data_IF_726277408802
#
_entry.id   IF_726277408802
#
_cell.length_a   1.000
_cell.length_b   1.000
_cell.length_c   1.000
_cell.angle_alpha   90.00
_cell.angle_beta   90.00
_cell.angle_gamma   90.00
#
_symmetry.space_group_name_H-M   'P 1'
#
loop_
_entity.id
_entity.type
_entity.pdbx_description
1 polymer ?
2 polymer ?
3 non-polymer ?
4 water ?
#
# COMPACT_ATOMS: atom_id res chain seq x y z
N UNK A 2 -24.09 -21.91 12.18
CA UNK A 2 -22.92 -22.68 11.64
C UNK A 2 -23.26 -24.15 11.53
N UNK A 3 -24.56 -24.48 11.65
CA UNK A 3 -25.00 -25.87 11.56
C UNK A 3 -24.60 -26.43 10.18
N UNK A 4 -23.92 -27.57 10.19
CA UNK A 4 -23.52 -28.21 8.96
C UNK A 4 -24.63 -28.18 7.91
N UNK A 5 -25.88 -28.28 8.38
CA UNK A 5 -27.03 -28.29 7.49
C UNK A 5 -27.33 -26.93 6.87
N UNK A 6 -27.21 -25.88 7.67
CA UNK A 6 -27.47 -24.53 7.19
C UNK A 6 -26.29 -24.07 6.32
N UNK A 7 -25.09 -24.46 6.73
CA UNK A 7 -23.87 -24.10 6.03
C UNK A 7 -23.81 -24.79 4.67
N UNK A 8 -24.42 -25.97 4.58
CA UNK A 8 -24.44 -26.71 3.33
C UNK A 8 -25.45 -26.05 2.40
N UNK A 9 -26.48 -25.44 2.98
CA UNK A 9 -27.47 -24.77 2.17
C UNK A 9 -26.90 -23.47 1.66
N UNK A 10 -26.07 -22.82 2.49
CA UNK A 10 -25.45 -21.56 2.16
C UNK A 10 -24.49 -21.64 0.96
N UNK A 11 -23.74 -22.74 0.87
CA UNK A 11 -22.78 -22.86 -0.22
C UNK A 11 -23.27 -23.68 -1.37
N UNK A 12 -24.47 -24.22 -1.22
CA UNK A 12 -25.08 -25.04 -2.24
C UNK A 12 -25.24 -24.22 -3.53
N UNK A 13 -25.20 -24.91 -4.67
CA UNK A 13 -25.38 -24.25 -5.94
C UNK A 13 -24.49 -23.06 -6.21
N UNK A 14 -25.11 -21.92 -6.51
CA UNK A 14 -24.36 -20.71 -6.81
C UNK A 14 -23.66 -20.13 -5.58
N UNK A 15 -24.05 -20.60 -4.39
CA UNK A 15 -23.43 -20.09 -3.20
C UNK A 15 -23.60 -18.60 -3.03
N UNK A 16 -22.81 -18.03 -2.12
CA UNK A 16 -22.85 -16.61 -1.82
C UNK A 16 -22.19 -15.74 -2.89
N UNK A 17 -22.77 -14.58 -3.11
CA UNK A 17 -22.32 -13.63 -4.09
C UNK A 17 -21.75 -12.41 -3.39
N UNK A 18 -20.71 -11.84 -3.99
CA UNK A 18 -20.04 -10.67 -3.44
C UNK A 18 -19.61 -9.71 -4.53
N UNK A 19 -20.04 -8.46 -4.39
CA UNK A 19 -19.69 -7.40 -5.33
C UNK A 19 -18.28 -6.93 -4.99
N UNK A 20 -17.44 -6.83 -6.01
CA UNK A 20 -16.06 -6.41 -5.79
C UNK A 20 -15.39 -5.99 -7.08
N UNK A 21 -14.10 -5.67 -6.96
CA UNK A 21 -13.33 -5.29 -8.12
C UNK A 21 -12.09 -6.16 -8.12
N UNK A 22 -11.60 -6.47 -9.32
CA UNK A 22 -10.42 -7.30 -9.43
C UNK A 22 -9.18 -6.40 -9.39
N UNK A 23 -8.37 -6.53 -8.36
CA UNK A 23 -7.16 -5.71 -8.27
C UNK A 23 -6.15 -6.22 -9.27
N UNK A 24 -5.98 -7.53 -9.33
CA UNK A 24 -5.03 -8.12 -10.26
C UNK A 24 -4.65 -9.56 -9.94
N UNK A 25 -3.90 -10.17 -10.85
CA UNK A 25 -3.45 -11.54 -10.69
C UNK A 25 -1.93 -11.57 -10.86
N UNK A 26 -1.24 -12.23 -9.94
CA UNK A 26 0.21 -12.28 -9.99
C UNK A 26 0.78 -13.69 -9.73
N UNK A 27 1.84 -14.03 -10.45
CA UNK A 27 2.47 -15.34 -10.32
C UNK A 27 3.42 -15.35 -9.13
N UNK A 28 3.20 -16.28 -8.21
CA UNK A 28 4.06 -16.37 -7.03
C UNK A 28 4.76 -17.71 -7.00
N UNK A 29 5.63 -17.88 -6.01
CA UNK A 29 6.43 -19.09 -5.88
C UNK A 29 5.93 -20.15 -4.90
N UNK A 30 5.40 -19.74 -3.76
CA UNK A 30 4.92 -20.71 -2.77
C UNK A 30 3.40 -20.82 -2.79
N UNK A 31 2.88 -21.84 -2.11
CA UNK A 31 1.46 -22.06 -2.03
C UNK A 31 0.93 -21.34 -0.81
N UNK A 32 1.84 -20.81 0.00
CA UNK A 32 1.43 -20.12 1.22
C UNK A 32 2.47 -19.16 1.80
N UNK A 33 2.17 -18.61 2.97
CA UNK A 33 3.05 -17.67 3.64
C UNK A 33 2.45 -16.28 3.65
N UNK A 34 2.38 -15.66 4.82
CA UNK A 34 1.80 -14.31 4.95
C UNK A 34 2.62 -13.20 4.28
N UNK A 35 3.90 -13.12 4.61
CA UNK A 35 4.75 -12.08 4.04
C UNK A 35 4.75 -12.14 2.51
N UNK A 36 4.89 -13.34 2.00
CA UNK A 36 4.92 -13.55 0.59
C UNK A 36 3.60 -13.11 -0.04
N UNK A 37 2.51 -13.45 0.61
CA UNK A 37 1.21 -13.13 0.09
C UNK A 37 0.77 -11.70 0.53
N UNK A 38 1.60 -11.07 1.37
CA UNK A 38 1.37 -9.70 1.84
C UNK A 38 2.09 -8.76 0.88
N UNK A 39 3.24 -9.22 0.40
CA UNK A 39 4.05 -8.47 -0.54
C UNK A 39 3.36 -8.38 -1.89
N UNK A 40 2.89 -9.52 -2.38
CA UNK A 40 2.23 -9.59 -3.68
C UNK A 40 1.02 -8.68 -3.79
N UNK A 41 0.33 -8.46 -2.68
CA UNK A 41 -0.83 -7.58 -2.68
C UNK A 41 -0.36 -6.16 -2.99
N UNK A 42 0.67 -5.74 -2.27
CA UNK A 42 1.25 -4.40 -2.43
C UNK A 42 1.75 -4.18 -3.84
N UNK A 43 2.32 -5.20 -4.46
CA UNK A 43 2.85 -5.09 -5.80
C UNK A 43 1.70 -4.85 -6.77
N UNK A 44 0.60 -5.57 -6.57
CA UNK A 44 -0.56 -5.41 -7.44
C UNK A 44 -1.28 -4.07 -7.22
N UNK A 45 -1.48 -3.66 -5.98
CA UNK A 45 -2.16 -2.38 -5.72
C UNK A 45 -1.35 -1.26 -6.37
N UNK A 46 -0.03 -1.39 -6.33
CA UNK A 46 0.87 -0.41 -6.91
C UNK A 46 0.76 -0.30 -8.40
N UNK A 47 0.58 -1.42 -9.07
CA UNK A 47 0.44 -1.44 -10.52
C UNK A 47 -0.84 -0.69 -10.82
N UNK A 48 -1.87 -0.99 -10.03
CA UNK A 48 -3.16 -0.32 -10.16
C UNK A 48 -3.03 1.18 -9.93
N UNK A 49 -2.35 1.56 -8.85
CA UNK A 49 -2.16 2.97 -8.52
C UNK A 49 -1.51 3.72 -9.67
N UNK A 50 -0.44 3.16 -10.22
CA UNK A 50 0.23 3.82 -11.32
C UNK A 50 -0.67 3.96 -12.54
N UNK A 51 -1.61 3.04 -12.70
CA UNK A 51 -2.51 3.08 -13.84
C UNK A 51 -3.53 4.17 -13.76
N UNK A 52 -3.86 4.62 -12.55
CA UNK A 52 -4.86 5.67 -12.40
C UNK A 52 -4.50 6.92 -13.19
N UNK A 53 -3.22 7.15 -13.42
CA UNK A 53 -2.77 8.32 -14.17
C UNK A 53 -3.16 8.27 -15.64
N UNK A 54 -3.52 7.08 -16.11
CA UNK A 54 -3.90 6.88 -17.51
C UNK A 54 -5.39 6.63 -17.60
N UNK A 55 -6.13 7.07 -16.59
CA UNK A 55 -7.57 6.89 -16.57
C UNK A 55 -7.97 5.42 -16.50
N UNK A 56 -7.14 4.61 -15.86
CA UNK A 56 -7.41 3.19 -15.72
C UNK A 56 -8.35 2.97 -14.53
N UNK A 57 -9.07 1.86 -14.56
CA UNK A 57 -9.99 1.51 -13.48
C UNK A 57 -9.96 0.01 -13.33
N UNK A 58 -10.12 -0.47 -12.11
CA UNK A 58 -10.11 -1.91 -11.89
C UNK A 58 -11.40 -2.45 -12.48
N UNK A 59 -11.36 -3.70 -12.92
CA UNK A 59 -12.55 -4.32 -13.50
C UNK A 59 -13.57 -4.65 -12.40
N UNK A 60 -14.79 -4.13 -12.55
CA UNK A 60 -15.86 -4.39 -11.60
C UNK A 60 -16.33 -5.84 -11.80
N UNK A 61 -16.38 -6.60 -10.71
CA UNK A 61 -16.75 -7.99 -10.80
C UNK A 61 -17.66 -8.37 -9.66
N UNK A 62 -18.18 -9.58 -9.71
CA UNK A 62 -18.94 -10.09 -8.59
C UNK A 62 -18.37 -11.50 -8.47
N UNK A 63 -18.19 -11.99 -7.24
CA UNK A 63 -17.64 -13.33 -7.07
C UNK A 63 -18.54 -14.21 -6.21
N UNK A 64 -18.44 -15.50 -6.44
CA UNK A 64 -19.24 -16.45 -5.66
C UNK A 64 -18.36 -17.42 -4.87
N UNK A 65 -18.83 -17.78 -3.68
CA UNK A 65 -18.14 -18.74 -2.85
C UNK A 65 -19.13 -19.89 -2.76
N UNK A 66 -18.71 -21.05 -3.24
CA UNK A 66 -19.58 -22.23 -3.21
C UNK A 66 -18.73 -23.50 -3.30
N UNK A 67 -19.40 -24.63 -3.43
CA UNK A 67 -18.73 -25.92 -3.53
C UNK A 67 -17.93 -26.04 -4.82
N UNK A 68 -18.12 -25.07 -5.71
CA UNK A 68 -17.38 -25.04 -6.96
C UNK A 68 -16.11 -24.24 -6.71
N UNK A 69 -15.95 -23.74 -5.49
CA UNK A 69 -14.78 -22.97 -5.16
C UNK A 69 -15.08 -21.50 -5.34
N UNK A 70 -14.11 -20.77 -5.87
CA UNK A 70 -14.27 -19.33 -6.08
C UNK A 70 -14.45 -19.04 -7.56
N UNK A 71 -15.48 -18.29 -7.90
CA UNK A 71 -15.67 -17.92 -9.29
C UNK A 71 -15.72 -16.40 -9.43
N UNK A 72 -15.11 -15.88 -10.48
CA UNK A 72 -15.14 -14.45 -10.74
C UNK A 72 -15.93 -14.19 -12.02
N UNK A 73 -17.01 -13.42 -11.92
CA UNK A 73 -17.83 -13.07 -13.08
C UNK A 73 -17.71 -11.58 -13.37
N UNK A 74 -17.64 -11.23 -14.65
CA UNK A 74 -17.56 -9.82 -15.02
C UNK A 74 -18.95 -9.23 -14.79
N UNK A 75 -19.03 -8.11 -14.06
CA UNK A 75 -20.31 -7.49 -13.74
C UNK A 75 -21.16 -7.05 -14.93
N UNK A 76 -20.51 -6.47 -15.92
CA UNK A 76 -21.20 -5.97 -17.09
C UNK A 76 -21.83 -7.05 -17.96
N UNK A 77 -21.05 -8.04 -18.38
CA UNK A 77 -21.55 -9.12 -19.24
C UNK A 77 -21.95 -10.40 -18.50
N UNK A 78 -21.69 -10.46 -17.20
CA UNK A 78 -22.03 -11.66 -16.43
C UNK A 78 -21.19 -12.88 -16.75
N UNK A 79 -20.29 -12.77 -17.71
CA UNK A 79 -19.44 -13.89 -18.11
C UNK A 79 -18.45 -14.35 -17.04
N UNK A 80 -18.36 -15.66 -16.86
CA UNK A 80 -17.45 -16.27 -15.89
C UNK A 80 -16.03 -16.15 -16.43
N UNK A 81 -15.14 -15.45 -15.71
CA UNK A 81 -13.78 -15.30 -16.19
C UNK A 81 -12.76 -16.16 -15.46
N UNK A 82 -13.04 -16.50 -14.21
CA UNK A 82 -12.10 -17.30 -13.42
C UNK A 82 -12.86 -18.26 -12.54
N UNK A 83 -12.45 -19.52 -12.58
CA UNK A 83 -13.08 -20.53 -11.77
C UNK A 83 -11.98 -21.29 -11.08
N UNK A 84 -11.83 -21.05 -9.78
CA UNK A 84 -10.79 -21.71 -9.02
C UNK A 84 -11.36 -22.67 -8.01
N UNK A 85 -11.32 -23.96 -8.37
CA UNK A 85 -11.81 -25.04 -7.53
C UNK A 85 -11.13 -25.03 -6.17
N UNK A 86 -11.88 -25.45 -5.15
CA UNK A 86 -11.43 -25.53 -3.77
C UNK A 86 -10.10 -26.29 -3.60
N UNK A 87 -9.96 -27.46 -4.23
CA UNK A 87 -8.73 -28.24 -4.11
C UNK A 87 -7.50 -27.59 -4.76
N UNK A 88 -7.73 -26.53 -5.54
CA UNK A 88 -6.66 -25.81 -6.21
C UNK A 88 -6.27 -24.60 -5.37
N UNK A 89 -7.11 -24.24 -4.41
CA UNK A 89 -6.82 -23.10 -3.57
C UNK A 89 -6.06 -23.56 -2.34
N UNK A 90 -4.91 -22.93 -2.10
CA UNK A 90 -4.08 -23.31 -0.96
C UNK A 90 -4.03 -22.39 0.23
N UNK A 91 -4.07 -21.09 0.00
CA UNK A 91 -3.97 -20.12 1.09
C UNK A 91 -4.88 -18.90 0.94
N UNK A 92 -5.45 -18.48 2.06
CA UNK A 92 -6.32 -17.31 2.12
C UNK A 92 -5.62 -16.29 3.02
N UNK A 93 -5.62 -15.03 2.62
CA UNK A 93 -5.00 -13.97 3.41
C UNK A 93 -5.62 -12.60 3.17
N UNK A 94 -5.98 -11.93 4.25
CA UNK A 94 -6.57 -10.61 4.15
C UNK A 94 -5.45 -9.60 4.08
N UNK A 95 -5.80 -8.35 3.84
CA UNK A 95 -4.81 -7.28 3.78
C UNK A 95 -4.86 -6.52 5.11
N UNK A 96 -3.73 -6.49 5.83
CA UNK A 96 -3.67 -5.80 7.12
C UNK A 96 -3.89 -4.29 7.08
N UNK A 97 -3.32 -3.63 6.08
CA UNK A 97 -3.49 -2.18 6.00
C UNK A 97 -4.72 -1.76 5.20
N UNK A 98 -5.57 -2.73 4.84
CA UNK A 98 -6.78 -2.42 4.07
C UNK A 98 -7.90 -3.41 4.38
N UNK A 99 -8.94 -2.97 5.08
CA UNK A 99 -10.04 -3.84 5.45
C UNK A 99 -10.97 -4.24 4.30
N UNK A 100 -10.77 -3.68 3.12
CA UNK A 100 -11.64 -4.00 1.99
C UNK A 100 -10.93 -4.79 0.86
N UNK A 101 -9.85 -5.49 1.21
CA UNK A 101 -9.10 -6.24 0.24
C UNK A 101 -8.56 -7.57 0.78
N UNK A 102 -8.57 -8.59 -0.05
CA UNK A 102 -8.04 -9.88 0.35
C UNK A 102 -7.50 -10.59 -0.87
N UNK A 103 -6.87 -11.73 -0.64
CA UNK A 103 -6.31 -12.49 -1.73
C UNK A 103 -6.24 -13.96 -1.40
N UNK A 104 -5.86 -14.75 -2.38
CA UNK A 104 -5.72 -16.18 -2.18
C UNK A 104 -4.84 -16.69 -3.28
N UNK A 105 -4.19 -17.84 -3.04
CA UNK A 105 -3.31 -18.47 -4.03
C UNK A 105 -4.02 -19.65 -4.74
N UNK A 106 -4.04 -19.64 -6.09
CA UNK A 106 -4.63 -20.68 -6.98
C UNK A 106 -3.51 -21.46 -7.67
N UNK A 107 -3.77 -22.72 -7.98
CA UNK A 107 -2.79 -23.51 -8.69
C UNK A 107 -2.25 -24.78 -8.06
N UNK A 108 -1.70 -25.62 -8.93
CA UNK A 108 -1.08 -26.87 -8.55
C UNK A 108 0.36 -26.56 -8.25
N UNK A 109 1.04 -27.49 -7.57
CA UNK A 109 2.44 -27.33 -7.20
C UNK A 109 3.29 -26.78 -8.34
N UNK A 110 4.04 -25.73 -8.07
CA UNK A 110 4.92 -25.14 -9.07
C UNK A 110 4.29 -24.21 -10.08
N UNK A 111 3.02 -23.88 -9.90
CA UNK A 111 2.32 -22.99 -10.84
C UNK A 111 1.28 -22.14 -10.11
N UNK A 112 1.69 -21.55 -8.99
CA UNK A 112 0.81 -20.72 -8.16
C UNK A 112 0.50 -19.34 -8.73
N UNK A 113 -0.59 -18.77 -8.24
CA UNK A 113 -1.03 -17.45 -8.66
C UNK A 113 -1.69 -16.80 -7.47
N UNK A 114 -1.46 -15.51 -7.29
CA UNK A 114 -2.07 -14.79 -6.19
C UNK A 114 -3.11 -13.86 -6.80
N UNK A 115 -4.36 -14.03 -6.38
CA UNK A 115 -5.44 -13.20 -6.88
C UNK A 115 -5.75 -12.13 -5.82
N UNK A 116 -5.80 -10.87 -6.23
CA UNK A 116 -6.10 -9.81 -5.26
C UNK A 116 -7.46 -9.22 -5.57
N UNK A 117 -8.28 -9.04 -4.53
CA UNK A 117 -9.61 -8.49 -4.71
C UNK A 117 -9.94 -7.32 -3.76
N UNK A 118 -10.63 -6.33 -4.30
CA UNK A 118 -11.05 -5.17 -3.55
C UNK A 118 -12.57 -5.30 -3.46
N UNK A 119 -13.05 -5.69 -2.29
CA UNK A 119 -14.49 -5.88 -2.06
C UNK A 119 -15.24 -4.56 -1.84
N UNK A 120 -16.52 -4.53 -2.21
CA UNK A 120 -17.32 -3.32 -2.03
C UNK A 120 -17.49 -3.06 -0.55
N UNK A 121 -17.73 -4.12 0.20
CA UNK A 121 -17.90 -4.01 1.63
C UNK A 121 -16.62 -4.57 2.22
N UNK A 122 -16.61 -4.79 3.52
CA UNK A 122 -15.45 -5.34 4.19
C UNK A 122 -15.08 -6.71 3.59
N UNK A 123 -13.81 -7.10 3.69
CA UNK A 123 -13.35 -8.39 3.16
C UNK A 123 -13.53 -9.48 4.23
N UNK A 124 -13.86 -9.05 5.44
CA UNK A 124 -14.06 -9.95 6.58
C UNK A 124 -15.06 -11.06 6.28
N UNK A 125 -16.29 -10.71 5.90
CA UNK A 125 -17.26 -11.77 5.62
C UNK A 125 -16.85 -12.79 4.54
N UNK A 126 -16.08 -12.35 3.55
CA UNK A 126 -15.63 -13.25 2.48
C UNK A 126 -14.57 -14.23 3.01
N UNK A 127 -13.63 -13.73 3.80
CA UNK A 127 -12.59 -14.58 4.39
C UNK A 127 -13.26 -15.64 5.27
N UNK A 128 -14.27 -15.22 6.02
CA UNK A 128 -15.01 -16.11 6.92
C UNK A 128 -15.73 -17.22 6.17
N UNK A 129 -16.45 -16.85 5.11
CA UNK A 129 -17.16 -17.85 4.33
C UNK A 129 -16.18 -18.86 3.75
N UNK A 130 -15.06 -18.37 3.25
CA UNK A 130 -14.04 -19.23 2.68
C UNK A 130 -13.52 -20.19 3.72
N UNK A 131 -13.28 -19.67 4.91
CA UNK A 131 -12.79 -20.47 6.00
C UNK A 131 -13.75 -21.63 6.27
N UNK A 132 -15.03 -21.30 6.52
CA UNK A 132 -16.05 -22.30 6.81
C UNK A 132 -16.25 -23.31 5.68
N UNK A 133 -16.24 -22.83 4.44
CA UNK A 133 -16.40 -23.69 3.29
C UNK A 133 -15.25 -24.72 3.23
N UNK A 134 -14.03 -24.26 3.47
CA UNK A 134 -12.88 -25.18 3.46
C UNK A 134 -13.03 -26.23 4.56
N UNK A 135 -13.33 -25.77 5.76
CA UNK A 135 -13.48 -26.69 6.88
C UNK A 135 -14.60 -27.67 6.61
N UNK A 136 -15.72 -27.16 6.11
CA UNK A 136 -16.85 -28.02 5.84
C UNK A 136 -16.47 -29.17 4.93
N UNK A 137 -15.88 -28.83 3.80
CA UNK A 137 -15.50 -29.82 2.83
C UNK A 137 -14.55 -30.86 3.38
N UNK A 138 -13.67 -30.44 4.29
CA UNK A 138 -12.70 -31.36 4.91
C UNK A 138 -13.45 -32.38 5.76
N UNK A 139 -14.36 -31.90 6.60
CA UNK A 139 -15.19 -32.74 7.46
C UNK A 139 -16.02 -33.74 6.63
N UNK A 140 -16.81 -33.21 5.70
CA UNK A 140 -17.64 -34.05 4.84
C UNK A 140 -16.76 -35.07 4.13
N UNK A 141 -15.51 -34.71 3.85
CA UNK A 141 -14.62 -35.65 3.16
C UNK A 141 -14.12 -36.76 4.08
N UNK A 142 -13.90 -36.44 5.37
CA UNK A 142 -13.45 -37.45 6.31
C UNK A 142 -14.58 -38.43 6.58
N UNK A 143 -15.70 -37.91 7.06
CA UNK A 143 -16.89 -38.70 7.38
C UNK A 143 -17.31 -39.56 6.20
N UNK A 144 -17.40 -38.94 5.03
CA UNK A 144 -17.82 -39.67 3.84
C UNK A 144 -16.72 -40.55 3.27
N UNK A 145 -15.73 -40.82 4.11
CA UNK A 145 -14.60 -41.67 3.74
C UNK A 145 -14.54 -42.78 4.77
N UNK A 146 -14.82 -42.43 6.01
CA UNK A 146 -14.82 -43.39 7.10
C UNK A 146 -15.98 -44.35 6.85
N UNK A 147 -17.02 -43.83 6.20
CA UNK A 147 -18.21 -44.61 5.88
C UNK A 147 -17.93 -45.61 4.77
N UNK A 148 -17.38 -45.12 3.66
CA UNK A 148 -17.06 -45.96 2.51
C UNK A 148 -16.01 -47.00 2.87
N UNK A 149 -15.16 -46.67 3.83
CA UNK A 149 -14.11 -47.59 4.26
C UNK A 149 -14.59 -48.50 5.40
N UNK A 150 -15.81 -48.27 5.86
CA UNK A 150 -16.41 -49.09 6.92
C UNK A 150 -17.46 -49.99 6.29
N UNK A 151 -17.47 -50.01 4.96
CA UNK A 151 -18.41 -50.81 4.19
C UNK A 151 -18.08 -52.30 4.36
N UNK B 1 11.64 37.73 20.69
CA UNK B 1 10.96 36.53 20.11
C UNK B 1 11.56 35.23 20.59
N UNK B 2 11.37 34.91 21.87
CA UNK B 2 11.90 33.66 22.42
C UNK B 2 11.30 32.48 21.68
N UNK B 3 10.25 32.76 20.90
CA UNK B 3 9.58 31.72 20.14
C UNK B 3 10.36 31.33 18.89
N UNK B 4 10.42 32.22 17.89
CA UNK B 4 11.14 31.92 16.67
C UNK B 4 12.64 31.79 16.90
N UNK B 5 13.14 32.41 17.97
CA UNK B 5 14.56 32.32 18.28
C UNK B 5 14.95 30.86 18.47
N UNK B 6 14.14 30.13 19.23
CA UNK B 6 14.40 28.72 19.49
C UNK B 6 14.20 27.92 18.20
N UNK B 7 13.20 28.31 17.43
CA UNK B 7 12.90 27.63 16.19
C UNK B 7 14.02 27.84 15.17
N UNK B 8 14.66 29.00 15.23
CA UNK B 8 15.76 29.31 14.30
C UNK B 8 16.99 28.58 14.80
N UNK B 9 17.04 28.35 16.10
CA UNK B 9 18.16 27.64 16.69
C UNK B 9 17.95 26.19 16.38
N UNK B 10 16.69 25.77 16.34
CA UNK B 10 16.37 24.37 16.05
C UNK B 10 16.62 23.95 14.60
N UNK B 11 16.57 24.90 13.66
CA UNK B 11 16.79 24.55 12.26
C UNK B 11 18.06 25.07 11.64
N UNK B 12 18.87 25.76 12.44
CA UNK B 12 20.10 26.30 11.91
C UNK B 12 21.13 25.22 11.71
N UNK B 13 22.12 25.52 10.87
CA UNK B 13 23.17 24.59 10.59
C UNK B 13 22.67 23.31 9.98
N UNK B 14 22.98 22.20 10.64
CA UNK B 14 22.58 20.88 10.17
C UNK B 14 21.14 20.49 10.49
N UNK B 15 20.43 21.34 11.22
CA UNK B 15 19.04 21.07 11.56
C UNK B 15 18.76 19.77 12.29
N UNK B 16 17.50 19.33 12.22
CA UNK B 16 17.02 18.12 12.87
C UNK B 16 17.25 16.87 12.01
N UNK B 17 17.91 15.89 12.62
CA UNK B 17 18.26 14.61 11.98
C UNK B 17 17.17 13.58 12.22
N UNK B 18 16.93 12.73 11.23
CA UNK B 18 15.92 11.70 11.34
C UNK B 18 16.41 10.42 10.68
N UNK B 19 16.27 9.32 11.40
CA UNK B 19 16.67 8.02 10.86
C UNK B 19 15.54 7.53 9.98
N UNK B 20 15.87 7.03 8.78
CA UNK B 20 14.83 6.57 7.88
C UNK B 20 15.31 5.62 6.78
N UNK B 21 14.42 5.33 5.84
CA UNK B 21 14.73 4.48 4.70
C UNK B 21 14.07 5.12 3.48
N UNK B 22 14.75 5.05 2.35
CA UNK B 22 14.26 5.63 1.11
C UNK B 22 13.34 4.67 0.35
N UNK B 23 12.04 4.97 0.28
CA UNK B 23 11.13 4.08 -0.44
C UNK B 23 11.31 4.17 -1.95
N UNK B 24 11.55 5.38 -2.46
CA UNK B 24 11.75 5.57 -3.89
C UNK B 24 11.48 6.99 -4.36
N UNK B 25 11.78 7.26 -5.63
CA UNK B 25 11.55 8.58 -6.19
C UNK B 25 10.77 8.47 -7.51
N UNK B 26 9.54 8.95 -7.49
CA UNK B 26 8.68 8.92 -8.65
C UNK B 26 8.60 10.24 -9.42
N UNK B 27 8.24 10.16 -10.68
CA UNK B 27 8.09 11.34 -11.51
C UNK B 27 6.59 11.59 -11.51
N UNK B 28 6.16 12.79 -11.17
CA UNK B 28 4.74 13.07 -11.15
C UNK B 28 4.29 14.21 -12.04
N UNK B 29 2.99 14.35 -12.15
CA UNK B 29 2.37 15.35 -12.98
C UNK B 29 2.31 16.75 -12.40
N UNK B 30 1.72 16.89 -11.22
CA UNK B 30 1.59 18.22 -10.63
C UNK B 30 2.46 18.50 -9.41
N UNK B 31 2.31 19.72 -8.89
CA UNK B 31 3.05 20.18 -7.73
C UNK B 31 2.34 19.82 -6.43
N UNK B 32 1.05 19.50 -6.49
CA UNK B 32 0.32 19.14 -5.29
C UNK B 32 -0.93 18.31 -5.55
N UNK B 33 -1.68 18.06 -4.48
CA UNK B 33 -2.89 17.26 -4.56
C UNK B 33 -2.72 16.00 -3.75
N UNK B 34 -3.64 15.75 -2.83
CA UNK B 34 -3.56 14.56 -1.98
C UNK B 34 -3.64 13.23 -2.74
N UNK B 35 -4.47 13.19 -3.78
CA UNK B 35 -4.64 11.96 -4.56
C UNK B 35 -3.42 11.55 -5.39
N UNK B 36 -2.98 12.43 -6.29
CA UNK B 36 -1.83 12.15 -7.13
C UNK B 36 -0.67 11.75 -6.23
N UNK B 37 -0.54 12.47 -5.13
CA UNK B 37 0.55 12.25 -4.22
C UNK B 37 0.36 11.02 -3.28
N UNK B 38 -0.85 10.49 -3.22
CA UNK B 38 -1.16 9.28 -2.43
C UNK B 38 -1.01 8.04 -3.33
N UNK B 39 -1.38 8.19 -4.59
CA UNK B 39 -1.27 7.09 -5.55
C UNK B 39 0.20 6.80 -5.81
N UNK B 40 1.01 7.85 -5.80
CA UNK B 40 2.45 7.73 -6.06
C UNK B 40 3.16 6.96 -4.96
N UNK B 41 2.71 7.17 -3.73
CA UNK B 41 3.27 6.47 -2.58
C UNK B 41 3.00 5.00 -2.79
N UNK B 42 1.76 4.67 -3.12
CA UNK B 42 1.38 3.28 -3.37
C UNK B 42 2.15 2.67 -4.55
N UNK B 43 2.34 3.45 -5.61
CA UNK B 43 3.08 2.95 -6.75
C UNK B 43 4.51 2.60 -6.34
N UNK B 44 5.15 3.49 -5.57
CA UNK B 44 6.51 3.26 -5.11
C UNK B 44 6.61 2.12 -4.09
N UNK B 45 5.63 2.00 -3.22
CA UNK B 45 5.65 0.91 -2.25
C UNK B 45 5.50 -0.42 -2.95
N UNK B 46 4.75 -0.44 -4.05
CA UNK B 46 4.55 -1.69 -4.77
C UNK B 46 5.79 -2.19 -5.48
N UNK B 47 6.58 -1.28 -6.03
CA UNK B 47 7.79 -1.67 -6.74
C UNK B 47 8.75 -2.24 -5.72
N UNK B 48 8.81 -1.60 -4.56
CA UNK B 48 9.67 -2.03 -3.48
C UNK B 48 9.22 -3.43 -3.06
N UNK B 49 7.90 -3.64 -3.00
CA UNK B 49 7.38 -4.93 -2.59
C UNK B 49 7.83 -6.01 -3.57
N UNK B 50 7.74 -5.71 -4.86
CA UNK B 50 8.15 -6.67 -5.87
C UNK B 50 9.61 -7.05 -5.71
N UNK B 51 10.43 -6.10 -5.30
CA UNK B 51 11.86 -6.34 -5.12
C UNK B 51 12.11 -7.20 -3.89
N UNK B 52 11.30 -6.99 -2.86
CA UNK B 52 11.42 -7.71 -1.61
C UNK B 52 11.63 -9.21 -1.79
N UNK B 53 10.91 -9.78 -2.74
CA UNK B 53 11.01 -11.22 -2.97
C UNK B 53 12.21 -11.59 -3.83
N UNK B 54 13.19 -10.68 -3.90
CA UNK B 54 14.39 -10.92 -4.70
C UNK B 54 15.65 -10.56 -3.92
N UNK B 55 15.51 -10.37 -2.62
CA UNK B 55 16.66 -10.04 -1.80
C UNK B 55 16.88 -8.55 -1.57
N UNK B 56 16.20 -7.73 -2.35
CA UNK B 56 16.32 -6.27 -2.21
C UNK B 56 15.84 -5.75 -0.86
N UNK B 57 16.38 -4.61 -0.46
CA UNK B 57 16.00 -3.96 0.79
C UNK B 57 16.02 -2.47 0.50
N UNK B 58 15.18 -1.69 1.17
CA UNK B 58 15.20 -0.24 0.95
C UNK B 58 16.50 0.28 1.54
N UNK B 59 17.05 1.32 0.92
CA UNK B 59 18.30 1.93 1.35
C UNK B 59 18.17 2.69 2.69
N UNK B 60 19.00 2.32 3.68
CA UNK B 60 18.96 3.00 4.96
C UNK B 60 19.55 4.40 4.82
N UNK B 61 18.85 5.38 5.35
CA UNK B 61 19.31 6.75 5.23
C UNK B 61 19.00 7.55 6.47
N UNK B 62 19.47 8.78 6.48
CA UNK B 62 19.12 9.67 7.55
C UNK B 62 18.85 10.97 6.84
N UNK B 63 17.85 11.70 7.29
CA UNK B 63 17.54 12.95 6.63
C UNK B 63 17.51 14.13 7.58
N UNK B 64 17.81 15.31 7.06
CA UNK B 64 17.84 16.50 7.87
C UNK B 64 16.86 17.56 7.39
N UNK B 65 16.32 18.30 8.34
CA UNK B 65 15.40 19.38 8.06
C UNK B 65 16.12 20.61 8.58
N UNK B 66 16.27 21.60 7.71
CA UNK B 66 16.97 22.81 8.11
C UNK B 66 16.65 23.88 7.09
N UNK B 67 17.28 25.04 7.25
CA UNK B 67 17.11 26.16 6.34
C UNK B 67 17.61 25.73 4.96
N UNK B 68 18.38 24.65 4.93
CA UNK B 68 18.88 24.16 3.66
C UNK B 68 17.85 23.28 2.98
N UNK B 69 16.73 23.08 3.66
CA UNK B 69 15.67 22.26 3.11
C UNK B 69 15.82 20.83 3.58
N UNK B 70 15.38 19.88 2.76
CA UNK B 70 15.48 18.48 3.10
C UNK B 70 16.70 17.85 2.43
N UNK B 71 17.59 17.30 3.24
CA UNK B 71 18.78 16.66 2.71
C UNK B 71 18.77 15.18 3.10
N UNK B 72 19.08 14.33 2.11
CA UNK B 72 19.11 12.88 2.30
C UNK B 72 20.53 12.32 2.25
N UNK B 73 20.96 11.74 3.37
CA UNK B 73 22.29 11.15 3.48
C UNK B 73 22.25 9.63 3.57
N UNK B 74 23.16 8.98 2.85
CA UNK B 74 23.27 7.53 2.88
C UNK B 74 23.78 7.21 4.30
N UNK B 75 23.16 6.23 4.95
CA UNK B 75 23.55 5.87 6.30
C UNK B 75 24.93 5.28 6.40
N UNK B 76 25.29 4.46 5.42
CA UNK B 76 26.61 3.82 5.39
C UNK B 76 27.76 4.82 5.23
N UNK B 77 27.84 5.46 4.07
CA UNK B 77 28.90 6.42 3.77
C UNK B 77 28.67 7.84 4.30
N UNK B 78 27.47 8.10 4.83
CA UNK B 78 27.16 9.43 5.34
C UNK B 78 27.20 10.49 4.25
N UNK B 79 27.30 10.03 3.00
CA UNK B 79 27.38 10.94 1.86
C UNK B 79 26.03 11.56 1.45
N UNK B 80 26.08 12.84 1.14
CA UNK B 80 24.90 13.57 0.70
C UNK B 80 24.54 13.03 -0.67
N UNK B 81 23.29 12.59 -0.83
CA UNK B 81 22.83 12.05 -2.10
C UNK B 81 21.72 12.90 -2.70
N UNK B 82 20.90 13.51 -1.84
CA UNK B 82 19.78 14.35 -2.30
C UNK B 82 19.69 15.63 -1.48
N UNK B 83 19.52 16.74 -2.18
CA UNK B 83 19.42 18.03 -1.52
C UNK B 83 18.29 18.81 -2.19
N UNK B 84 17.19 18.96 -1.49
CA UNK B 84 16.07 19.68 -2.05
C UNK B 84 15.79 20.95 -1.27
N UNK B 85 16.24 22.07 -1.82
CA UNK B 85 16.06 23.35 -1.17
C UNK B 85 14.60 23.61 -0.88
N UNK B 86 14.36 24.46 0.12
CA UNK B 86 13.03 24.84 0.53
C UNK B 86 12.18 25.44 -0.59
N UNK B 87 12.70 26.46 -1.29
CA UNK B 87 11.93 27.07 -2.36
C UNK B 87 11.60 26.08 -3.46
N UNK B 88 12.20 24.89 -3.42
CA UNK B 88 11.94 23.86 -4.42
C UNK B 88 10.88 22.86 -4.00
N UNK B 89 10.58 22.81 -2.69
CA UNK B 89 9.57 21.87 -2.19
C UNK B 89 8.23 22.55 -2.23
N UNK B 90 7.27 21.91 -2.89
CA UNK B 90 5.94 22.48 -3.01
C UNK B 90 4.87 21.80 -2.18
N UNK B 91 5.04 20.52 -1.87
CA UNK B 91 4.02 19.80 -1.11
C UNK B 91 4.54 18.72 -0.15
N UNK B 92 3.86 18.59 0.98
CA UNK B 92 4.19 17.60 2.00
C UNK B 92 2.95 16.77 2.32
N UNK B 93 3.03 15.45 2.17
CA UNK B 93 1.88 14.59 2.45
C UNK B 93 2.25 13.34 3.23
N UNK B 94 1.39 13.00 4.18
CA UNK B 94 1.58 11.82 4.99
C UNK B 94 0.90 10.71 4.21
N UNK B 95 1.10 9.47 4.63
CA UNK B 95 0.45 8.35 4.00
C UNK B 95 -0.59 7.94 5.03
N UNK B 96 -1.86 8.15 4.70
CA UNK B 96 -2.96 7.83 5.62
C UNK B 96 -3.15 6.38 6.08
N UNK B 97 -2.44 5.44 5.49
CA UNK B 97 -2.57 4.05 5.90
C UNK B 97 -1.25 3.55 6.45
N UNK B 98 -0.40 4.48 6.85
CA UNK B 98 0.92 4.13 7.40
C UNK B 98 1.49 5.32 8.16
N UNK B 99 1.48 5.21 9.48
CA UNK B 99 1.95 6.29 10.36
C UNK B 99 3.47 6.45 10.31
N UNK B 100 4.14 5.57 9.57
CA UNK B 100 5.58 5.62 9.46
C UNK B 100 6.08 5.97 8.04
N UNK B 101 5.25 6.67 7.27
CA UNK B 101 5.65 7.05 5.91
C UNK B 101 5.09 8.38 5.44
N UNK B 102 5.90 9.13 4.71
CA UNK B 102 5.48 10.41 4.18
C UNK B 102 6.26 10.71 2.91
N UNK B 103 5.86 11.77 2.21
CA UNK B 103 6.54 12.13 0.99
C UNK B 103 6.38 13.60 0.69
N UNK B 104 7.09 14.07 -0.32
CA UNK B 104 7.02 15.46 -0.72
C UNK B 104 7.34 15.63 -2.19
N UNK B 105 6.88 16.73 -2.77
CA UNK B 105 7.14 17.01 -4.17
C UNK B 105 8.26 18.05 -4.30
N UNK B 106 9.31 17.70 -5.04
CA UNK B 106 10.50 18.53 -5.32
C UNK B 106 10.48 18.91 -6.80
N UNK B 107 11.14 20.02 -7.15
CA UNK B 107 11.20 20.39 -8.56
C UNK B 107 10.66 21.71 -9.07
N UNK B 108 11.13 22.05 -10.28
CA UNK B 108 10.73 23.26 -10.97
C UNK B 108 9.46 22.93 -11.74
N UNK B 109 8.63 23.96 -11.98
CA UNK B 109 7.39 23.81 -12.71
C UNK B 109 7.56 22.87 -13.91
N UNK B 110 6.67 21.89 -14.03
CA UNK B 110 6.76 20.95 -15.14
C UNK B 110 7.83 19.90 -15.03
N UNK B 111 8.55 19.89 -13.92
CA UNK B 111 9.61 18.93 -13.68
C UNK B 111 9.53 18.46 -12.22
N UNK B 112 8.35 17.97 -11.85
CA UNK B 112 8.10 17.52 -10.48
C UNK B 112 8.50 16.06 -10.22
N UNK B 113 8.88 15.79 -8.97
CA UNK B 113 9.25 14.45 -8.54
C UNK B 113 8.67 14.24 -7.15
N UNK B 114 8.32 13.00 -6.85
CA UNK B 114 7.74 12.65 -5.56
C UNK B 114 8.69 11.70 -4.83
N UNK B 115 9.20 12.17 -3.70
CA UNK B 115 10.13 11.41 -2.88
C UNK B 115 9.37 10.70 -1.78
N UNK B 116 9.56 9.39 -1.67
CA UNK B 116 8.85 8.59 -0.65
C UNK B 116 9.80 8.07 0.41
N UNK B 117 9.45 8.30 1.67
CA UNK B 117 10.28 7.91 2.79
C UNK B 117 9.56 7.15 3.88
N UNK B 118 10.22 6.13 4.40
CA UNK B 118 9.69 5.34 5.49
C UNK B 118 10.53 5.70 6.69
N UNK B 119 9.98 6.45 7.64
CA UNK B 119 10.75 6.84 8.83
C UNK B 119 10.85 5.71 9.88
N UNK B 120 11.92 5.73 10.67
CA UNK B 120 12.10 4.71 11.70
C UNK B 120 10.99 4.87 12.74
N UNK B 121 10.84 6.07 13.28
CA UNK B 121 9.78 6.33 14.24
C UNK B 121 8.61 6.89 13.43
N UNK B 122 7.60 7.43 14.11
CA UNK B 122 6.43 8.01 13.45
C UNK B 122 6.81 9.17 12.51
N UNK B 123 6.04 9.38 11.45
CA UNK B 123 6.33 10.44 10.50
C UNK B 123 5.76 11.81 10.91
N UNK B 124 4.73 11.80 11.75
CA UNK B 124 4.09 13.03 12.18
C UNK B 124 5.07 14.09 12.69
N UNK B 125 5.98 13.71 13.61
CA UNK B 125 6.92 14.71 14.09
C UNK B 125 7.73 15.37 12.96
N UNK B 126 7.99 14.63 11.89
CA UNK B 126 8.76 15.18 10.77
C UNK B 126 7.89 16.16 9.98
N UNK B 127 6.61 15.84 9.84
CA UNK B 127 5.69 16.70 9.11
C UNK B 127 5.47 18.02 9.87
N UNK B 128 5.44 17.98 11.21
CA UNK B 128 5.24 19.19 11.98
C UNK B 128 6.47 20.05 11.89
N UNK B 129 7.64 19.42 11.86
CA UNK B 129 8.87 20.18 11.75
C UNK B 129 8.92 20.87 10.40
N UNK B 130 8.52 20.19 9.32
CA UNK B 130 8.55 20.79 8.00
C UNK B 130 7.54 21.93 7.93
N UNK B 131 6.38 21.70 8.51
CA UNK B 131 5.35 22.70 8.52
C UNK B 131 5.86 23.91 9.32
N UNK B 132 6.56 23.67 10.43
CA UNK B 132 7.06 24.79 11.23
C UNK B 132 8.12 25.57 10.46
N UNK B 133 8.95 24.84 9.73
CA UNK B 133 10.02 25.43 8.94
C UNK B 133 9.48 26.34 7.83
N UNK B 134 8.76 25.77 6.87
CA UNK B 134 8.21 26.55 5.78
C UNK B 134 7.51 27.80 6.31
N UNK B 135 6.71 27.65 7.37
CA UNK B 135 6.00 28.80 7.93
C UNK B 135 6.96 29.89 8.42
N UNK B 136 8.01 29.46 9.11
CA UNK B 136 9.01 30.36 9.65
C UNK B 136 9.79 31.09 8.56
N UNK B 137 10.14 30.36 7.50
CA UNK B 137 10.89 30.96 6.41
C UNK B 137 10.04 31.99 5.66
N UNK B 138 8.74 31.75 5.58
CA UNK B 138 7.84 32.67 4.93
C UNK B 138 7.79 33.99 5.70
N UNK B 139 7.67 33.90 7.03
CA UNK B 139 7.66 35.10 7.86
C UNK B 139 8.95 35.88 7.67
N UNK B 140 10.09 35.20 7.82
CA UNK B 140 11.40 35.84 7.68
C UNK B 140 11.55 36.52 6.33
N UNK B 141 11.11 35.86 5.27
CA UNK B 141 11.26 36.45 3.95
C UNK B 141 10.33 37.63 3.74
N UNK B 142 9.14 37.56 4.32
CA UNK B 142 8.19 38.65 4.18
C UNK B 142 8.77 39.89 4.84
N UNK B 143 9.26 39.72 6.07
CA UNK B 143 9.84 40.81 6.82
C UNK B 143 11.12 41.30 6.15
N UNK B 144 11.92 40.36 5.65
CA UNK B 144 13.17 40.69 4.99
C UNK B 144 12.91 41.65 3.84
N UNK B 145 11.90 41.35 3.01
CA UNK B 145 11.58 42.21 1.87
C UNK B 145 11.08 43.60 2.28
N UNK B 146 10.14 43.65 3.22
CA UNK B 146 9.63 44.93 3.69
C UNK B 146 10.83 45.83 3.96
N UNK B 147 11.61 45.46 4.97
CA UNK B 147 12.79 46.20 5.40
C UNK B 147 13.86 46.33 4.31
N UNK B 148 14.25 45.22 3.70
CA UNK B 148 15.27 45.25 2.65
C UNK B 148 14.79 46.02 1.43
N UNK B 149 13.81 46.88 1.64
CA UNK B 149 13.25 47.70 0.58
C UNK B 149 12.55 48.88 1.26
N UNK B 150 12.91 49.13 2.51
CA UNK B 150 12.33 50.24 3.24
C UNK B 150 13.27 51.44 3.09
N UNK B 151 14.06 51.39 2.03
CA UNK B 151 15.01 52.44 1.72
C UNK B 151 14.75 52.94 0.29
N UNK C 1 -4.55 -12.78 10.68
CA UNK C 1 -3.54 -13.67 10.02
C UNK C 1 -4.19 -14.39 8.85
N UNK C 2 -3.40 -15.18 8.12
CA UNK C 2 -3.93 -15.91 6.98
C UNK C 2 -4.47 -17.27 7.37
N UNK C 3 -5.06 -17.96 6.40
CA UNK C 3 -5.61 -19.29 6.65
C UNK C 3 -5.33 -20.22 5.47
N UNK C 4 -4.69 -21.36 5.73
CA UNK C 4 -4.41 -22.31 4.64
C UNK C 4 -5.56 -23.30 4.50
N UNK C 5 -5.79 -23.76 3.28
CA UNK C 5 -6.87 -24.69 3.02
C UNK C 5 -6.48 -26.14 3.33
N UNK C 6 -7.12 -26.73 4.35
CA UNK C 6 -6.86 -28.13 4.74
C UNK C 6 -7.06 -29.14 3.62
N UNK C 7 -7.89 -28.81 2.62
CA UNK C 7 -8.11 -29.77 1.54
C UNK C 7 -7.30 -29.48 0.29
N UNK C 8 -6.39 -28.53 0.38
CA UNK C 8 -5.57 -28.21 -0.76
C UNK C 8 -4.85 -29.45 -1.28
N UNK C 9 -4.95 -29.65 -2.59
CA UNK C 9 -4.36 -30.75 -3.34
C UNK C 9 -5.39 -31.83 -3.59
N UNK D 1 -3.94 14.24 5.49
CA UNK D 1 -4.04 15.40 4.57
C UNK D 1 -2.67 16.05 4.28
N UNK D 2 -2.59 16.83 3.21
CA UNK D 2 -1.34 17.44 2.86
C UNK D 2 -1.16 18.92 3.19
N UNK D 3 0.07 19.39 3.02
CA UNK D 3 0.39 20.77 3.29
C UNK D 3 1.23 21.39 2.16
N UNK D 4 0.80 22.57 1.70
CA UNK D 4 1.50 23.26 0.64
C UNK D 4 2.56 24.15 1.27
N UNK D 5 3.69 24.31 0.59
CA UNK D 5 4.75 25.14 1.10
C UNK D 5 4.50 26.53 0.53
N UNK D 6 4.31 27.52 1.41
CA UNK D 6 4.04 28.90 0.99
C UNK D 6 5.16 29.58 0.22
N UNK D 7 6.42 29.20 0.50
CA UNK D 7 7.53 29.83 -0.19
C UNK D 7 8.00 29.09 -1.44
N UNK D 8 7.19 28.16 -1.91
CA UNK D 8 7.53 27.40 -3.10
C UNK D 8 7.74 28.33 -4.30
N UNK D 9 8.85 28.12 -5.00
CA UNK D 9 9.26 28.90 -6.16
C UNK D 9 10.10 30.09 -5.73
#
# INVERSE_FOLDING_TARGET
>A
DRSEATLIKRFKGEGVRYKAKLIGIDEVSAARGDKLCQDSMMKLKGVVAGARSKGEHKQKIFLTISFGGIKIFDEKTGALQHHHAVHEISYIAKDITDHRAFGYVCGKEGNHRFVAIKTAQAAEPVILDLRDLFQLIYELKQREELEKKAQKDKQCEQA
>B
DRSEATLIKRFKGEGVRYKAKLIGIDEVSAARGDKLCQDSMMKLKGVVAGARSKGEHKQKIFLTISFGGIKIFDEKTGALQHHHAVHEISYIAKDITDHRAFGYVCGKEGNHRFVAIKTAQAAEPVILDLRDLFQLIYELKQREELEKKAQKDKQCEQA
>C
NGYENPTYK
>D
NGYENPTYK
#
